data_IF_279787941699
#
_entry.id   IF_279787941699
#
_cell.length_a   1.000
_cell.length_b   1.000
_cell.length_c   1.000
_cell.angle_alpha   90.00
_cell.angle_beta   90.00
_cell.angle_gamma   90.00
#
_symmetry.space_group_name_H-M   'P 1'
#
loop_
_entity.id
_entity.type
_entity.pdbx_description
1 polymer ?
#
# COMPACT_ATOMS: atom_id res chain seq x y z
N UNK A 1 -27.09 -27.11 -66.84
CA UNK A 1 -25.47 -28.36 -66.69
C UNK A 1 -24.69 -26.93 -66.23
N UNK A 2 -24.63 -26.95 -65.27
CA UNK A 2 -23.95 -26.02 -63.91
C UNK A 2 -23.76 -26.27 -63.07
N UNK A 3 -22.62 -25.53 -62.82
CA UNK A 3 -21.43 -25.37 -61.87
C UNK A 3 -21.91 -25.93 -60.57
N UNK A 4 -21.39 -26.75 -59.67
CA UNK A 4 -21.13 -27.09 -58.51
C UNK A 4 -19.54 -27.61 -58.70
N UNK A 5 -18.92 -26.69 -58.06
CA UNK A 5 -17.59 -26.98 -57.72
C UNK A 5 -16.94 -25.74 -57.44
N UNK A 6 -17.21 -24.75 -56.21
CA UNK A 6 -16.41 -23.54 -55.72
C UNK A 6 -16.58 -23.11 -54.39
N UNK A 7 -17.44 -24.34 -53.55
CA UNK A 7 -17.71 -23.80 -52.06
C UNK A 7 -16.80 -25.05 -50.90
N UNK A 8 -16.10 -25.79 -51.69
CA UNK A 8 -14.93 -26.70 -50.44
C UNK A 8 -13.79 -26.30 -50.27
N UNK A 9 -13.44 -25.01 -50.94
CA UNK A 9 -12.16 -24.93 -50.64
C UNK A 9 -11.35 -23.51 -49.67
N UNK A 10 -12.74 -22.70 -49.06
CA UNK A 10 -12.83 -21.92 -48.49
C UNK A 10 -12.88 -22.16 -46.81
N UNK A 11 -13.31 -23.62 -46.35
CA UNK A 11 -13.32 -23.77 -45.21
C UNK A 11 -11.98 -24.02 -44.73
N UNK A 12 -11.43 -24.92 -45.19
CA UNK A 12 -10.00 -25.31 -44.55
C UNK A 12 -9.05 -24.45 -44.33
N UNK A 13 -8.94 -23.24 -45.37
CA UNK A 13 -7.52 -21.98 -44.83
C UNK A 13 -8.04 -21.66 -43.83
N UNK A 14 -9.78 -21.27 -43.00
CA UNK A 14 -10.48 -20.53 -41.42
C UNK A 14 -9.45 -21.57 -40.57
N UNK A 15 -9.54 -22.59 -40.99
CA UNK A 15 -9.09 -23.42 -39.62
C UNK A 15 -8.13 -23.59 -39.08
N UNK A 16 -6.85 -23.69 -40.18
CA UNK A 16 -5.34 -23.54 -39.95
C UNK A 16 -4.71 -22.42 -39.57
N UNK A 17 -5.72 -20.71 -39.74
CA UNK A 17 -5.10 -19.74 -39.05
C UNK A 17 -5.41 -19.46 -37.81
N UNK A 18 -6.69 -19.85 -37.46
CA UNK A 18 -7.24 -20.07 -36.36
C UNK A 18 -6.42 -20.42 -35.18
N UNK A 19 -5.84 -21.79 -35.40
CA UNK A 19 -4.95 -22.81 -34.53
C UNK A 19 -3.50 -22.24 -34.27
N UNK A 20 -3.18 -21.63 -35.49
CA UNK A 20 -1.48 -20.46 -35.36
C UNK A 20 -1.85 -20.16 -34.72
N UNK A 21 -2.56 -18.67 -35.00
CA UNK A 21 -2.56 -17.65 -33.40
C UNK A 21 -2.66 -18.17 -32.18
N UNK A 22 -3.84 -19.22 -31.89
CA UNK A 22 -3.44 -19.20 -30.32
C UNK A 22 -2.85 -20.52 -30.13
N UNK A 23 -1.65 -21.04 -31.30
CA UNK A 23 -0.57 -21.65 -30.10
C UNK A 23 0.69 -20.62 -30.37
N UNK A 24 0.41 -19.47 -30.78
CA UNK A 24 1.77 -18.39 -30.64
C UNK A 24 1.61 -16.66 -29.60
N UNK A 25 -0.02 -17.25 -29.09
CA UNK A 25 -0.41 -16.88 -28.60
C UNK A 25 0.03 -17.32 -26.98
N UNK A 26 0.12 -18.61 -27.43
CA UNK A 26 -0.09 -19.88 -25.69
C UNK A 26 1.55 -19.45 -25.66
N UNK A 27 2.39 -19.74 -26.41
CA UNK A 27 4.09 -20.10 -26.47
C UNK A 27 4.61 -18.33 -25.96
N UNK A 28 4.36 -16.91 -25.85
CA UNK A 28 4.29 -15.74 -25.56
C UNK A 28 3.73 -15.72 -24.06
N UNK A 29 3.02 -16.84 -23.36
CA UNK A 29 3.07 -16.73 -22.01
C UNK A 29 4.11 -17.26 -20.87
N UNK A 30 4.56 -18.29 -21.62
CA UNK A 30 5.44 -18.91 -20.78
C UNK A 30 7.23 -18.59 -20.61
N UNK A 31 6.91 -17.04 -20.42
CA UNK A 31 8.67 -16.68 -19.92
C UNK A 31 7.74 -16.07 -18.57
N UNK A 32 8.02 -17.50 -17.54
CA UNK A 32 8.03 -17.59 -16.23
C UNK A 32 9.22 -15.87 -15.52
N UNK A 33 8.24 -14.80 -16.01
CA UNK A 33 9.25 -13.28 -15.45
C UNK A 33 9.61 -13.48 -13.74
N UNK A 34 10.93 -13.63 -13.68
CA UNK A 34 11.48 -14.04 -12.18
C UNK A 34 10.82 -13.11 -11.67
N UNK A 35 10.47 -13.53 -10.10
CA UNK A 35 9.76 -13.01 -9.46
C UNK A 35 10.76 -11.98 -8.86
N UNK A 36 10.19 -10.43 -8.63
CA UNK A 36 11.50 -9.82 -8.40
C UNK A 36 10.98 -9.99 -6.74
N UNK A 37 12.79 -9.90 -5.96
CA UNK A 37 13.38 -10.52 -4.96
C UNK A 37 13.64 -8.89 -4.03
N UNK A 38 13.51 -8.55 -2.96
CA UNK A 38 14.29 -7.57 -2.64
C UNK A 38 15.63 -7.89 -2.16
N UNK A 39 16.46 -6.94 -2.42
CA UNK A 39 18.30 -7.17 -2.15
C UNK A 39 18.44 -7.20 -0.72
N UNK A 40 19.35 -8.83 -1.00
CA UNK A 40 20.05 -8.96 0.66
C UNK A 40 20.23 -8.04 1.78
N UNK A 41 20.18 -6.90 1.68
CA UNK A 41 20.22 -6.06 2.77
C UNK A 41 19.52 -5.92 3.68
N UNK A 42 19.84 -5.92 5.06
CA UNK A 42 19.94 -5.67 6.07
C UNK A 42 19.76 -4.35 7.00
N UNK A 43 18.40 -4.05 7.32
CA UNK A 43 18.28 -2.62 7.47
C UNK A 43 16.53 -2.34 7.93
N UNK A 44 16.71 -1.72 9.31
CA UNK A 44 15.32 -1.12 10.06
C UNK A 44 15.78 0.35 10.51
N UNK A 45 14.59 1.04 10.12
CA UNK A 45 14.04 2.11 10.28
C UNK A 45 13.00 2.18 11.71
N UNK A 46 13.30 3.65 12.25
CA UNK A 46 12.86 3.92 13.46
C UNK A 46 12.41 5.30 13.62
N UNK A 47 11.52 5.97 13.82
CA UNK A 47 10.81 7.31 13.69
C UNK A 47 9.34 7.33 13.64
N UNK A 48 8.71 6.07 14.08
CA UNK A 48 7.25 6.10 14.22
C UNK A 48 6.43 7.26 14.13
N UNK A 49 5.47 7.54 13.21
CA UNK A 49 4.80 8.82 13.64
C UNK A 49 5.25 10.30 12.93
N UNK A 50 5.54 11.23 13.91
CA UNK A 50 5.42 12.57 13.82
C UNK A 50 7.28 12.35 14.03
N UNK A 51 7.53 11.53 14.67
CA UNK A 51 9.56 11.29 15.20
C UNK A 51 10.44 11.62 14.38
N UNK A 52 11.38 12.10 14.38
CA UNK A 52 12.80 12.31 13.44
C UNK A 52 13.04 10.56 12.66
N UNK A 53 13.46 10.88 11.77
CA UNK A 53 13.80 9.07 10.93
C UNK A 53 14.93 8.56 11.38
N UNK A 54 15.46 7.76 11.75
CA UNK A 54 16.52 7.01 11.73
C UNK A 54 16.47 5.78 11.05
N UNK A 55 17.68 5.52 10.25
CA UNK A 55 17.89 4.27 9.55
C UNK A 55 18.93 3.60 10.08
N UNK A 56 18.86 2.19 10.58
CA UNK A 56 19.92 1.48 11.08
C UNK A 56 20.27 0.50 9.51
N UNK A 57 21.64 0.28 9.87
CA UNK A 57 22.24 -0.43 8.63
C UNK A 57 23.73 -1.11 8.91
N UNK A 58 24.34 -2.30 8.99
CA UNK A 58 25.80 -2.69 8.72
C UNK A 58 26.44 -1.71 10.15
N UNK A 59 25.97 -2.09 11.39
CA UNK A 59 26.73 -1.07 12.50
C UNK A 59 26.71 0.15 12.68
N UNK A 60 25.54 0.98 11.60
CA UNK A 60 25.49 2.19 11.75
C UNK A 60 24.14 2.52 11.84
N UNK A 61 23.99 3.60 12.67
CA UNK A 61 22.92 4.08 12.80
C UNK A 61 22.60 5.99 12.26
N UNK A 62 21.78 6.01 11.03
CA UNK A 62 22.02 7.27 10.09
C UNK A 62 20.92 7.81 10.43
N UNK A 63 20.56 9.17 10.51
CA UNK A 63 19.47 10.50 10.46
C UNK A 63 18.86 9.77 8.99
N UNK A 64 17.85 9.65 8.79
CA UNK A 64 17.27 8.63 7.36
C UNK A 64 17.22 9.57 6.72
N UNK A 65 16.72 11.33 7.09
CA UNK A 65 16.48 12.38 6.11
C UNK A 65 17.79 12.92 5.63
N UNK A 66 19.11 13.40 6.56
CA UNK A 66 19.97 13.81 5.81
C UNK A 66 21.65 12.84 5.86
N UNK A 67 20.88 11.75 5.67
CA UNK A 67 22.24 10.44 5.25
C UNK A 67 23.02 10.56 6.81
N UNK A 68 23.27 11.68 7.57
CA UNK A 68 24.49 11.89 8.77
C UNK A 68 24.71 10.47 9.91
N UNK A 69 25.62 9.70 9.99
CA UNK A 69 25.76 9.13 10.47
C UNK A 69 25.46 9.60 12.22
N UNK A 70 24.90 9.41 12.91
CA UNK A 70 24.28 9.46 14.28
C UNK A 70 25.05 8.46 15.34
N UNK A 71 25.37 7.06 15.00
CA UNK A 71 26.19 6.18 15.38
C UNK A 71 26.73 5.26 14.87
N UNK A 72 27.87 4.63 15.50
CA UNK A 72 28.93 3.96 14.52
C UNK A 72 29.05 2.70 15.73
N UNK A 73 28.72 1.49 15.52
CA UNK A 73 29.54 0.13 16.81
C UNK A 73 30.29 -0.61 15.15
N UNK A 74 31.25 -1.45 15.87
CA UNK A 74 31.83 -2.35 15.31
C UNK A 74 30.88 -3.69 15.82
N UNK A 75 30.08 -4.02 15.02
CA UNK A 75 29.27 -5.07 15.24
C UNK A 75 30.25 -6.34 14.94
N UNK A 76 29.88 -7.56 15.92
CA UNK A 76 30.26 -9.06 15.77
C UNK A 76 28.18 -10.00 15.43
N UNK A 77 28.08 -9.60 15.82
CA UNK A 77 26.33 -10.17 15.42
C UNK A 77 24.99 -9.14 15.66
N UNK A 78 24.54 -9.16 15.09
CA UNK A 78 22.77 -8.32 14.72
C UNK A 78 21.71 -9.34 14.80
N UNK A 79 21.08 -8.64 15.38
CA UNK A 79 19.44 -9.39 15.43
C UNK A 79 18.27 -8.32 15.08
N UNK A 80 17.77 -8.34 14.20
CA UNK A 80 16.74 -7.33 13.31
C UNK A 80 15.42 -7.82 14.09
N UNK A 81 14.41 -7.42 15.20
CA UNK A 81 13.18 -8.30 15.33
C UNK A 81 12.03 -7.22 15.10
N UNK A 82 11.56 -7.03 13.95
CA UNK A 82 10.71 -5.74 13.66
C UNK A 82 9.26 -5.92 14.09
N UNK A 83 8.62 -6.85 14.34
CA UNK A 83 7.67 -6.92 15.10
C UNK A 83 7.70 -6.81 16.71
N UNK A 84 9.13 -6.66 17.01
CA UNK A 84 9.76 -5.94 18.48
C UNK A 84 9.52 -4.41 18.25
N UNK A 85 10.09 -3.87 17.29
CA UNK A 85 10.36 -2.42 16.66
C UNK A 85 11.67 -2.18 17.47
N UNK A 86 12.59 -3.83 17.60
CA UNK A 86 14.06 -3.66 17.77
C UNK A 86 15.05 -4.01 17.44
N UNK A 87 16.38 -3.81 17.33
CA UNK A 87 17.60 -4.11 16.73
C UNK A 87 18.70 -4.08 18.05
N UNK A 88 18.83 -5.80 17.91
CA UNK A 88 19.77 -5.73 19.00
C UNK A 88 21.18 -6.14 18.52
N UNK A 89 22.58 -5.61 18.96
CA UNK A 89 24.08 -5.57 18.67
C UNK A 89 24.95 -6.53 19.55
N UNK A 90 25.92 -7.29 19.09
CA UNK A 90 26.86 -7.59 20.08
C UNK A 90 27.81 -7.16 19.24
N UNK A 91 28.70 -5.87 20.12
CA UNK A 91 29.74 -5.35 19.65
C UNK A 91 31.51 -5.89 19.93
N UNK A 92 32.27 -5.56 19.21
CA UNK A 92 33.51 -6.24 19.65
C UNK A 92 34.05 -6.38 20.76
N UNK A 93 33.99 -5.25 21.37
CA UNK A 93 34.32 -4.67 22.91
C UNK A 93 33.42 -5.63 23.72
N UNK A 94 32.04 -6.64 23.54
CA UNK A 94 31.43 -7.27 24.38
C UNK A 94 30.27 -6.93 25.06
N UNK A 95 30.00 -5.65 24.40
CA UNK A 95 28.70 -5.03 24.98
C UNK A 95 27.35 -4.83 24.24
N UNK A 96 26.46 -5.23 25.02
CA UNK A 96 25.17 -5.29 24.28
C UNK A 96 24.97 -4.03 24.32
N UNK A 97 24.21 -3.48 22.41
CA UNK A 97 23.31 -2.22 22.13
C UNK A 97 22.25 -2.74 21.85
N UNK A 98 21.03 -2.10 22.33
CA UNK A 98 20.07 -2.51 22.11
C UNK A 98 18.92 -1.02 21.76
N UNK A 99 18.77 -0.71 20.08
CA UNK A 99 17.74 0.25 20.32
C UNK A 99 16.67 -0.65 19.59
N UNK A 100 15.57 0.69 20.28
CA UNK A 100 14.22 0.07 20.23
C UNK A 100 13.37 1.89 19.87
N UNK A 101 11.92 1.00 19.76
CA UNK A 101 11.06 2.33 19.76
C UNK A 101 9.47 1.68 20.13
N UNK A 102 9.61 2.79 21.30
CA UNK A 102 7.90 2.26 22.28
C UNK A 102 6.91 3.57 21.98
N UNK A 103 5.60 3.54 22.27
CA UNK A 103 4.59 4.13 22.17
C UNK A 103 5.31 5.69 22.42
N UNK A 104 6.16 5.89 23.22
CA UNK A 104 6.98 7.44 23.44
C UNK A 104 8.09 7.58 22.68
N UNK A 105 8.93 6.77 22.57
CA UNK A 105 10.22 7.44 21.75
C UNK A 105 11.00 5.91 21.39
N UNK A 106 12.11 6.73 20.18
CA UNK A 106 13.05 5.84 20.05
C UNK A 106 15.03 5.58 21.06
N UNK A 107 14.95 4.95 21.68
CA UNK A 107 15.93 4.88 22.26
C UNK A 107 17.15 4.02 22.08
N UNK A 108 17.79 4.60 22.57
CA UNK A 108 19.63 3.51 22.77
C UNK A 108 19.49 2.85 24.08
N UNK A 109 20.19 1.66 24.37
CA UNK A 109 20.56 1.29 25.67
C UNK A 109 21.78 0.86 25.38
N UNK A 110 22.67 1.39 26.33
CA UNK A 110 24.21 0.72 25.93
C UNK A 110 24.63 0.01 27.88
N UNK A 111 24.57 -0.79 28.10
CA UNK A 111 24.37 -1.26 29.23
C UNK A 111 23.30 -0.60 29.93
N UNK A 112 23.90 0.08 31.19
CA UNK A 112 22.87 0.53 32.16
C UNK A 112 22.26 2.11 31.68
N UNK A 113 23.23 2.62 30.53
CA UNK A 113 23.17 4.09 30.07
C UNK A 113 21.87 4.05 28.74
N UNK A 114 21.02 4.87 29.34
CA UNK A 114 19.45 5.27 28.12
C UNK A 114 19.62 6.55 27.29
N UNK A 115 19.57 6.60 26.01
CA UNK A 115 19.46 7.63 25.53
C UNK A 115 18.34 7.55 24.58
N UNK A 116 17.60 9.12 24.98
CA UNK A 116 16.54 9.16 23.90
C UNK A 116 16.70 10.16 22.97
N UNK A 117 16.49 9.56 21.37
CA UNK A 117 17.29 9.70 20.53
C UNK A 117 15.62 10.79 19.83
N UNK A 118 14.53 10.56 19.60
CA UNK A 118 13.53 11.41 20.19
C UNK A 118 12.07 10.87 20.50
N UNK A 119 11.05 11.55 20.79
CA UNK A 119 10.40 11.94 21.69
C UNK A 119 8.89 12.02 20.41
N UNK A 120 7.64 11.15 20.71
CA UNK A 120 5.93 11.57 20.42
C UNK A 120 5.61 10.38 20.38
N UNK A 121 4.15 10.42 20.85
CA UNK A 121 2.82 9.43 21.01
C UNK A 121 2.60 8.77 20.20
N UNK A 122 2.93 7.36 19.76
CA UNK A 122 2.26 6.44 18.84
C UNK A 122 1.43 5.60 19.59
N UNK A 123 0.32 4.90 19.15
CA UNK A 123 -0.41 3.73 19.80
C UNK A 123 -0.06 2.54 19.39
N UNK A 124 0.70 1.85 19.75
CA UNK A 124 1.11 0.84 19.11
C UNK A 124 0.31 -0.84 19.86
N UNK A 125 -0.68 -0.88 19.18
CA UNK A 125 -1.40 -2.21 19.49
C UNK A 125 -0.88 -3.39 18.95
N UNK A 126 -0.70 -4.59 20.70
CA UNK A 126 -0.05 -5.80 20.39
C UNK A 126 -0.80 -6.59 19.59
N UNK A 127 -2.19 -6.59 19.13
CA UNK A 127 -2.73 -7.76 18.22
C UNK A 127 -2.87 -8.68 19.13
N UNK A 128 -3.26 -8.81 20.36
CA UNK A 128 -3.57 -10.24 21.23
C UNK A 128 -3.95 -10.57 20.92
N UNK A 129 -3.98 -12.10 20.72
CA UNK A 129 -4.78 -13.31 20.31
C UNK A 129 -5.24 -13.29 18.74
N UNK A 130 -4.76 -12.43 18.34
CA UNK A 130 -4.69 -12.65 16.16
C UNK A 130 -4.05 -13.15 15.73
N UNK A 131 -4.23 -14.24 15.02
CA UNK A 131 -3.22 -15.16 14.32
C UNK A 131 -1.89 -14.42 13.84
N UNK A 132 -2.21 -13.40 13.16
CA UNK A 132 -1.27 -12.51 12.68
C UNK A 132 -0.92 -11.41 13.07
N UNK A 133 -0.40 -11.34 14.72
CA UNK A 133 -0.08 -10.70 15.35
C UNK A 133 1.09 -10.00 14.93
N UNK A 134 2.14 -10.79 14.60
CA UNK A 134 3.55 -10.24 14.10
C UNK A 134 3.40 -9.77 13.03
N UNK A 135 3.09 -9.77 12.01
CA UNK A 135 2.66 -9.29 10.93
C UNK A 135 1.80 -8.26 10.63
N UNK A 136 0.84 -8.26 11.61
CA UNK A 136 0.05 -6.77 11.49
C UNK A 136 1.12 -5.54 12.32
N UNK A 137 1.93 -6.13 13.37
CA UNK A 137 2.55 -4.62 13.81
C UNK A 137 3.62 -4.24 13.11
N UNK A 138 4.42 -5.50 12.13
CA UNK A 138 5.21 -4.71 11.14
C UNK A 138 4.61 -4.28 10.17
N UNK A 139 3.41 -4.32 9.67
CA UNK A 139 2.39 -3.91 8.97
C UNK A 139 2.32 -2.10 9.20
N UNK A 140 2.05 -2.02 10.25
CA UNK A 140 1.18 -1.00 11.02
C UNK A 140 3.13 -0.06 10.94
N UNK A 141 3.82 -0.67 11.39
CA UNK A 141 5.26 -0.26 11.92
C UNK A 141 5.74 0.02 10.36
N UNK A 142 5.48 -0.14 9.25
CA UNK A 142 5.84 0.10 8.07
C UNK A 142 4.78 1.35 7.45
N UNK A 143 3.60 1.39 7.71
CA UNK A 143 2.92 2.82 7.85
C UNK A 143 3.09 3.79 8.91
N UNK A 144 3.42 3.81 9.63
CA UNK A 144 4.07 4.67 10.84
C UNK A 144 5.11 5.53 10.45
N UNK A 145 5.91 4.78 9.65
CA UNK A 145 7.74 5.27 9.59
C UNK A 145 7.18 6.47 8.75
N UNK A 146 6.24 6.36 7.14
CA UNK A 146 5.89 7.11 6.58
C UNK A 146 5.09 8.24 6.81
N UNK A 147 4.84 8.43 7.82
CA UNK A 147 4.36 9.86 8.40
C UNK A 147 5.41 10.77 8.58
N UNK A 148 5.51 11.99 8.24
CA UNK A 148 6.43 13.28 7.97
C UNK A 148 5.52 14.29 8.69
N UNK A 149 5.73 15.30 9.33
CA UNK A 149 5.17 16.52 9.41
C UNK A 149 3.83 16.39 9.30
N UNK A 150 2.93 15.59 9.93
CA UNK A 150 1.38 14.95 10.02
C UNK A 150 1.07 14.49 8.79
N UNK A 151 1.99 14.13 7.77
CA UNK A 151 1.61 14.11 6.11
C UNK A 151 1.90 12.52 6.07
N UNK A 152 1.22 11.56 5.64
CA UNK A 152 1.26 10.51 5.70
C UNK A 152 1.92 10.23 4.16
N UNK A 153 2.68 9.99 3.81
CA UNK A 153 3.74 9.54 2.33
C UNK A 153 3.70 8.15 1.91
N UNK A 154 3.60 8.23 0.25
CA UNK A 154 4.00 6.55 0.06
C UNK A 154 5.35 6.10 1.03
N UNK A 155 6.03 6.73 0.57
CA UNK A 155 7.56 5.86 1.14
C UNK A 155 8.76 7.70 1.28
N UNK A 156 8.63 7.96 2.53
CA UNK A 156 9.37 9.42 2.94
C UNK A 156 10.68 9.63 2.50
N UNK A 157 11.78 8.60 1.91
CA UNK A 157 12.59 8.44 1.02
C UNK A 157 12.55 8.38 -0.04
N UNK A 158 11.30 8.31 -1.39
CA UNK A 158 10.88 8.55 -2.18
C UNK A 158 10.48 9.75 -2.78
N UNK A 159 9.24 9.65 -1.71
CA UNK A 159 8.47 10.97 -1.93
C UNK A 159 8.20 12.11 -1.03
N UNK A 160 7.94 13.24 -1.99
CA UNK A 160 7.73 14.64 -0.97
C UNK A 160 6.80 14.82 -0.76
N UNK A 161 5.32 14.51 -1.12
CA UNK A 161 4.15 14.60 -0.20
C UNK A 161 3.30 13.52 -0.57
N UNK A 162 2.13 13.73 0.45
CA UNK A 162 1.47 12.60 0.11
C UNK A 162 0.64 12.58 -0.52
N UNK A 163 0.09 11.26 -1.52
CA UNK A 163 -0.83 11.32 -2.64
C UNK A 163 -2.65 10.95 -1.82
N UNK A 164 -3.52 11.29 -2.08
CA UNK A 164 -4.81 10.90 -1.70
C UNK A 164 -5.24 9.31 -1.64
N UNK A 165 -4.72 8.79 -2.36
CA UNK A 165 -4.78 7.30 -2.19
C UNK A 165 -4.23 6.22 -1.34
N UNK A 166 -3.36 6.83 -0.82
CA UNK A 166 -1.89 6.56 0.02
C UNK A 166 -2.72 6.75 0.74
N UNK A 167 -3.33 7.55 1.47
CA UNK A 167 -3.70 8.48 2.56
C UNK A 167 -4.85 8.00 3.21
N UNK A 168 -5.70 7.88 1.93
CA UNK A 168 -7.25 7.82 2.30
C UNK A 168 -6.95 6.10 3.24
N UNK A 169 -6.34 4.79 2.63
CA UNK A 169 -6.07 3.74 3.01
C UNK A 169 -5.09 3.68 4.42
N UNK A 170 -4.26 4.50 4.68
CA UNK A 170 -3.76 4.71 6.02
C UNK A 170 -4.32 4.96 6.53
N UNK A 171 -5.27 6.15 6.64
CA UNK A 171 -6.06 6.74 7.62
C UNK A 171 -7.20 6.11 7.74
N UNK A 172 -7.26 4.66 7.06
CA UNK A 172 -8.44 3.80 7.42
C UNK A 172 -7.72 2.84 8.74
N UNK A 173 -6.01 2.64 8.23
CA UNK A 173 -5.44 1.70 9.61
C UNK A 173 -4.82 2.85 10.60
N UNK A 174 -5.07 3.83 10.61
CA UNK A 174 -4.67 4.83 11.57
C UNK A 174 -5.87 4.84 12.42
N UNK A 175 -7.22 5.03 12.20
CA UNK A 175 -8.19 4.89 12.86
C UNK A 175 -8.70 3.70 13.34
N UNK A 176 -8.39 2.67 12.97
CA UNK A 176 -8.46 1.15 13.09
C UNK A 176 -7.50 0.84 14.74
N UNK A 177 -6.78 2.08 14.41
CA UNK A 177 -5.46 1.30 15.36
C UNK A 177 -5.30 2.69 16.42
N UNK A 178 -6.18 3.79 16.57
CA UNK A 178 -6.16 5.03 17.54
C UNK A 178 -4.58 6.09 17.32
N UNK A 179 -4.60 6.14 16.32
CA UNK A 179 -3.36 6.90 15.48
C UNK A 179 -3.64 8.00 14.40
N UNK A 180 -5.62 8.24 14.52
CA UNK A 180 -5.67 8.91 13.23
C UNK A 180 -5.30 10.37 13.88
N UNK A 181 -4.75 10.70 14.99
CA UNK A 181 -4.62 12.04 15.93
C UNK A 181 -3.20 12.38 14.92
N UNK A 182 -2.09 11.75 14.41
CA UNK A 182 -0.83 11.75 13.42
C UNK A 182 -1.50 12.53 12.70
N UNK A 183 -1.90 12.29 11.82
CA UNK A 183 -2.52 12.84 10.23
C UNK A 183 -3.75 14.01 10.15
N UNK A 184 -4.09 14.33 11.64
CA UNK A 184 -5.06 15.06 11.40
C UNK A 184 -5.39 16.54 10.89
N UNK A 185 -4.08 17.24 11.96
CA UNK A 185 -3.97 18.37 11.16
C UNK A 185 -3.24 18.71 9.61
N UNK A 186 -3.09 17.42 8.72
CA UNK A 186 -2.64 17.51 7.05
C UNK A 186 -4.28 17.62 6.97
N UNK A 187 -5.12 16.84 7.45
CA UNK A 187 -6.51 16.60 7.29
C UNK A 187 -7.25 17.48 6.94
N UNK A 188 -7.13 18.23 7.78
CA UNK A 188 -7.80 20.11 8.41
C UNK A 188 -7.39 20.94 7.34
N UNK A 189 -6.16 20.89 6.92
CA UNK A 189 -5.74 21.79 5.74
C UNK A 189 -5.68 21.49 4.56
N UNK A 190 -6.54 20.38 4.03
CA UNK A 190 -6.82 19.97 2.78
C UNK A 190 -7.35 20.82 1.72
N UNK A 191 -7.14 21.61 1.07
CA UNK A 191 -8.12 22.67 0.47
C UNK A 191 -8.18 22.35 -1.12
N UNK A 192 -7.97 21.40 -1.99
CA UNK A 192 -7.71 20.47 -3.37
C UNK A 192 -8.80 19.50 -3.00
N UNK A 193 -9.47 19.24 -4.32
CA UNK A 193 -10.00 17.85 -4.69
C UNK A 193 -9.17 17.02 -4.76
N UNK A 194 -7.72 17.10 -5.53
CA UNK A 194 -7.00 16.38 -6.16
C UNK A 194 -5.42 16.14 -5.71
N UNK A 195 -5.22 15.15 -4.96
CA UNK A 195 -3.22 14.73 -4.93
C UNK A 195 -2.82 15.24 -5.75
N UNK A 196 -2.86 14.80 -6.84
CA UNK A 196 -2.16 15.23 -8.40
C UNK A 196 -0.91 14.09 -7.71
N UNK A 197 -0.80 13.19 -9.11
CA UNK A 197 -0.14 12.35 -8.83
C UNK A 197 1.30 12.87 -8.89
N UNK A 198 2.44 12.02 -9.59
CA UNK A 198 4.17 12.92 -9.79
C UNK A 198 4.25 13.31 -10.92
N UNK A 199 2.72 13.42 -12.09
CA UNK A 199 2.84 13.94 -13.54
C UNK A 199 2.02 15.18 -13.26
N UNK A 200 1.72 15.29 -12.03
CA UNK A 200 0.94 16.19 -11.62
C UNK A 200 -0.94 16.40 -12.65
N UNK A 201 -1.80 15.07 -12.82
CA UNK A 201 -2.57 14.89 -12.99
C UNK A 201 -3.59 14.58 -12.00
N UNK A 202 -5.05 14.79 -12.58
CA UNK A 202 -6.07 14.77 -11.78
C UNK A 202 -6.37 13.85 -11.71
N UNK A 203 -6.83 12.92 -10.54
CA UNK A 203 -7.23 11.27 -11.02
C UNK A 203 -8.57 11.30 -9.83
N UNK A 204 -9.88 10.39 -11.04
CA UNK A 204 -11.50 10.99 -10.17
C UNK A 204 -11.38 10.01 -8.90
N UNK A 205 -10.84 8.94 -8.51
CA UNK A 205 -10.79 8.43 -7.48
C UNK A 205 -10.44 9.07 -6.43
N UNK A 206 -9.27 10.45 -6.53
CA UNK A 206 -9.38 11.23 -5.42
C UNK A 206 -10.63 12.30 -4.84
N UNK A 207 -11.53 12.17 -5.78
CA UNK A 207 -13.12 12.65 -4.85
C UNK A 207 -13.65 12.02 -3.99
N UNK A 208 -13.62 10.82 -3.87
CA UNK A 208 -13.99 9.85 -2.88
C UNK A 208 -12.72 10.01 -2.14
N UNK A 209 -11.78 9.85 -2.28
CA UNK A 209 -10.70 9.29 -1.22
C UNK A 209 -10.61 10.40 0.32
N UNK A 210 -10.57 11.89 -0.60
CA UNK A 210 -10.71 12.98 0.21
C UNK A 210 -11.76 13.14 1.07
N UNK A 211 -13.07 13.21 0.22
CA UNK A 211 -14.48 12.92 0.93
C UNK A 211 -14.47 12.30 2.09
N UNK A 212 -13.61 10.66 2.11
CA UNK A 212 -13.77 9.69 3.36
C UNK A 212 -12.70 10.39 4.45
N UNK A 213 -11.20 11.27 3.85
CA UNK A 213 -10.60 11.45 4.92
C UNK A 213 -11.29 12.61 5.64
N UNK A 214 -11.62 13.88 4.98
CA UNK A 214 -12.26 14.71 5.67
C UNK A 214 -13.68 14.51 6.76
N UNK A 215 -14.63 13.12 6.16
CA UNK A 215 -15.28 12.43 7.38
C UNK A 215 -14.71 12.28 8.66
N UNK A 216 -13.29 11.52 8.54
CA UNK A 216 -12.69 11.12 9.63
C UNK A 216 -12.66 12.38 10.61
N UNK A 217 -12.61 13.70 10.54
CA UNK A 217 -12.32 15.08 11.33
C UNK A 217 -13.28 16.32 10.98
N UNK A 218 -13.97 15.68 10.05
CA UNK A 218 -15.12 17.35 10.19
C UNK A 218 -16.19 16.66 9.66
N UNK A 219 -16.99 17.53 8.86
CA UNK A 219 -18.58 16.79 8.26
C UNK A 219 -18.39 17.18 6.92
N UNK A 220 -19.79 17.49 6.49
CA UNK A 220 -20.19 17.97 4.93
C UNK A 220 -20.26 19.37 5.15
N UNK A 221 -20.25 20.35 5.80
CA UNK A 221 -19.97 21.97 6.27
C UNK A 221 -18.36 21.87 5.32
N UNK A 222 -17.46 21.47 5.22
CA UNK A 222 -16.21 21.58 5.34
C UNK A 222 -16.15 21.82 3.71
N UNK A 223 -15.41 23.32 3.64
CA UNK A 223 -15.67 23.91 2.58
C UNK A 223 -14.69 23.10 1.17
N UNK A 224 -14.27 22.33 1.07
CA UNK A 224 -13.34 21.24 0.53
C UNK A 224 -14.49 20.41 -0.47
N UNK A 225 -15.55 20.35 0.87
CA UNK A 225 -17.09 19.09 0.14
C UNK A 225 -17.74 20.11 -0.90
N UNK A 226 -18.15 20.81 -0.67
CA UNK A 226 -18.89 21.90 -2.19
C UNK A 226 -17.72 21.89 -3.24
N UNK A 227 -16.60 22.09 -2.66
CA UNK A 227 -15.44 22.26 -4.24
C UNK A 227 -15.27 20.48 -4.83
N UNK A 228 -15.56 19.50 -4.27
CA UNK A 228 -15.58 18.00 -4.54
C UNK A 228 -16.35 18.21 -5.15
N UNK A 229 -17.81 18.10 -4.59
CA UNK A 229 -19.13 18.21 -5.14
C UNK A 229 -19.13 18.69 -6.75
N UNK A 230 -18.68 19.93 -6.92
CA UNK A 230 -18.21 20.63 -8.16
C UNK A 230 -17.99 20.07 -9.00
N UNK A 231 -16.80 19.68 -9.02
CA UNK A 231 -15.95 18.85 -9.17
C UNK A 231 -16.47 17.51 -10.38
N UNK A 232 -17.55 16.95 -9.49
CA UNK A 232 -17.50 15.20 -9.91
C UNK A 232 -18.22 15.65 -11.42
N UNK A 233 -19.01 16.56 -11.46
CA UNK A 233 -19.82 16.18 -12.89
C UNK A 233 -18.44 16.49 -14.70
N UNK A 234 -17.46 16.97 -14.02
CA UNK A 234 -16.36 16.83 -15.03
C UNK A 234 -15.90 15.59 -15.52
N UNK A 235 -16.02 14.08 -14.45
CA UNK A 235 -15.48 12.64 -14.58
C UNK A 235 -16.62 12.22 -14.98
N UNK A 236 -18.50 12.60 -14.44
CA UNK A 236 -19.35 10.92 -14.33
C UNK A 236 -19.91 11.25 -16.40
N UNK A 237 -19.95 10.20 -16.19
CA UNK A 237 -20.37 9.37 -17.50
C UNK A 237 -21.47 8.49 -16.98
N UNK A 238 -22.93 9.32 -17.17
CA UNK A 238 -24.11 8.39 -16.81
C UNK A 238 -24.27 8.54 -15.08
N UNK A 239 -24.55 6.97 -14.57
CA UNK A 239 -24.28 7.59 -13.16
C UNK A 239 -23.11 6.92 -12.22
N UNK A 240 -21.92 7.05 -12.79
CA UNK A 240 -20.40 6.59 -12.40
C UNK A 240 -19.32 7.19 -12.86
N UNK A 241 -18.08 7.41 -12.36
CA UNK A 241 -16.85 7.96 -12.85
C UNK A 241 -16.23 7.47 -13.88
N UNK A 242 -15.69 7.98 -15.08
CA UNK A 242 -14.82 7.25 -15.67
C UNK A 242 -13.55 8.49 -16.19
N UNK A 243 -12.24 8.26 -15.72
CA UNK A 243 -11.55 9.05 -16.04
C UNK A 243 -10.09 8.20 -16.27
N UNK A 244 -9.02 8.67 -15.95
CA UNK A 244 -7.81 8.11 -15.90
C UNK A 244 -7.26 8.31 -14.31
N UNK A 245 -7.18 6.84 -13.81
CA UNK A 245 -5.85 6.78 -12.71
C UNK A 245 -5.43 5.80 -12.76
N UNK A 246 -3.72 6.35 -12.59
CA UNK A 246 -2.36 5.78 -12.55
C UNK A 246 -2.39 5.10 -14.24
N UNK A 247 -2.45 5.80 -15.07
CA UNK A 247 -2.59 6.23 -17.05
C UNK A 247 -3.68 5.20 -17.16
N UNK A 248 -4.46 4.53 -16.60
CA UNK A 248 -5.57 3.55 -16.96
C UNK A 248 -6.82 4.21 -16.35
N UNK A 249 -7.95 3.61 -17.30
CA UNK A 249 -9.36 3.83 -16.57
C UNK A 249 -9.86 3.13 -15.98
N UNK A 250 -10.49 3.06 -14.71
CA UNK A 250 -10.34 2.49 -13.44
C UNK A 250 -12.30 2.95 -13.19
N UNK A 251 -13.02 2.70 -13.77
CA UNK A 251 -14.43 3.16 -13.09
C UNK A 251 -15.04 2.67 -12.24
N UNK A 252 -14.82 1.17 -11.96
CA UNK A 252 -15.66 0.78 -10.82
C UNK A 252 -14.68 1.02 -9.56
N UNK A 253 -13.56 1.09 -9.64
CA UNK A 253 -12.67 1.62 -8.46
C UNK A 253 -13.25 2.93 -8.13
N UNK A 254 -13.02 3.72 -9.28
CA UNK A 254 -13.18 5.59 -8.68
C UNK A 254 -14.55 5.30 -8.03
N UNK A 255 -15.83 4.85 -8.95
CA UNK A 255 -16.79 4.92 -8.19
C UNK A 255 -16.68 4.54 -6.73
N UNK A 256 -16.25 2.92 -6.77
CA UNK A 256 -16.42 2.69 -5.17
C UNK A 256 -16.13 3.95 -4.31
N UNK A 257 -15.06 4.24 -4.70
CA UNK A 257 -14.23 5.34 -3.77
C UNK A 257 -15.24 6.57 -3.83
N UNK A 258 -15.91 7.02 -4.80
CA UNK A 258 -16.79 8.33 -4.42
C UNK A 258 -17.98 7.62 -3.72
N UNK A 259 -18.91 6.67 -4.15
CA UNK A 259 -20.45 6.39 -3.03
C UNK A 259 -19.91 6.03 -1.92
N UNK A 260 -18.14 5.84 -1.28
CA UNK A 260 -17.92 5.43 -0.14
C UNK A 260 -17.64 6.71 0.79
N UNK A 261 -16.87 7.40 0.09
CA UNK A 261 -17.02 8.98 0.44
C UNK A 261 -18.09 10.15 0.56
N UNK A 262 -19.01 9.74 0.02
CA UNK A 262 -20.28 10.41 0.03
C UNK A 262 -20.89 9.70 0.75
N UNK A 263 -20.85 8.33 1.56
CA UNK A 263 -21.73 8.06 2.01
C UNK A 263 -21.10 8.26 3.78
N UNK A 264 -19.90 8.37 3.80
CA UNK A 264 -19.12 8.37 4.98
C UNK A 264 -19.62 9.99 5.74
N UNK A 265 -20.08 10.66 4.74
CA UNK A 265 -20.05 12.45 4.93
C UNK A 265 -21.87 12.58 5.00
N UNK A 266 -22.28 11.10 5.20
CA UNK A 266 -24.05 11.30 5.20
C UNK A 266 -24.52 11.75 4.22
N UNK A 267 -23.61 12.26 2.72
CA UNK A 267 -24.54 12.47 1.47
C UNK A 267 -25.26 11.90 0.57
N UNK A 268 -26.32 12.31 -0.34
CA UNK A 268 -26.83 11.38 -1.06
C UNK A 268 -25.67 10.98 -2.41
N UNK A 269 -26.29 9.52 -2.63
CA UNK A 269 -25.59 8.85 -3.12
C UNK A 269 -26.52 7.68 -4.70
N UNK A 270 -26.26 8.78 -5.57
CA UNK A 270 -26.90 8.79 -6.91
C UNK A 270 -26.31 7.85 -7.66
N UNK A 271 -24.75 7.59 -7.30
CA UNK A 271 -24.10 6.79 -8.12
C UNK A 271 -24.51 4.91 -8.39
N UNK A 272 -23.99 4.76 -9.65
CA UNK A 272 -23.84 3.15 -10.01
C UNK A 272 -22.43 2.43 -10.23
N UNK A 273 -21.94 1.62 -9.30
CA UNK A 273 -20.93 0.68 -9.75
C UNK A 273 -21.23 0.19 -11.83
N UNK A 274 -20.16 0.52 -12.60
CA UNK A 274 -20.44 -0.26 -13.90
C UNK A 274 -20.52 -1.49 -14.10
N UNK A 275 -20.99 -2.11 -14.77
CA UNK A 275 -20.45 -3.61 -15.25
C UNK A 275 -20.01 -3.96 -16.15
N UNK A 276 -18.19 -3.54 -15.73
CA UNK A 276 -17.33 -3.33 -16.48
C UNK A 276 -16.12 -4.14 -15.77
N UNK A 277 -15.04 -4.74 -16.55
CA UNK A 277 -13.88 -5.09 -15.81
C UNK A 277 -12.93 -4.08 -15.42
N UNK A 278 -12.52 -4.17 -14.29
CA UNK A 278 -11.86 -3.28 -13.59
C UNK A 278 -10.65 -3.87 -12.77
N UNK A 279 -8.94 -3.56 -13.18
CA UNK A 279 -7.93 -4.52 -12.55
C UNK A 279 -8.14 -3.58 -11.44
N UNK A 280 -8.33 -2.75 -10.94
CA UNK A 280 -8.16 -2.01 -9.26
C UNK A 280 -9.62 -2.29 -8.44
N UNK A 281 -10.48 -2.86 -8.95
CA UNK A 281 -11.19 -3.09 -8.50
C UNK A 281 -11.28 -4.09 -7.26
N UNK A 282 -10.76 -4.94 -7.05
CA UNK A 282 -10.11 -5.54 -5.83
C UNK A 282 -9.30 -4.89 -4.65
N UNK A 283 -8.78 -3.38 -5.07
CA UNK A 283 -8.09 -2.64 -3.80
C UNK A 283 -8.70 -2.08 -3.16
N UNK A 284 -10.47 -2.36 -3.59
CA UNK A 284 -11.08 -1.49 -2.66
C UNK A 284 -12.06 -2.33 -2.32
N UNK A 285 -12.50 -3.13 -1.40
CA UNK A 285 -13.00 -4.22 -0.71
C UNK A 285 -13.98 -3.97 0.20
N UNK A 286 -14.28 -2.68 0.69
CA UNK A 286 -14.76 -2.25 1.79
C UNK A 286 -16.49 -3.15 1.59
N UNK A 287 -17.06 -1.74 1.21
CA UNK A 287 -18.86 -2.34 1.19
C UNK A 287 -19.28 -3.07 -0.31
N UNK A 288 -18.46 -3.00 -1.12
CA UNK A 288 -18.68 -3.20 -2.39
C UNK A 288 -18.45 -4.35 -3.60
N UNK A 289 -18.08 -5.45 -2.51
CA UNK A 289 -17.26 -6.92 -3.00
C UNK A 289 -18.59 -7.12 -4.02
N UNK A 290 -19.94 -7.15 -3.23
CA UNK A 290 -21.29 -7.80 -4.54
C UNK A 290 -21.46 -6.95 -5.36
N UNK A 291 -21.34 -5.90 -5.79
CA UNK A 291 -21.22 -4.94 -6.73
C UNK A 291 -19.95 -5.45 -8.17
N UNK A 292 -19.39 -6.09 -7.59
CA UNK A 292 -17.98 -6.48 -8.43
C UNK A 292 -18.48 -7.63 -9.67
N UNK A 293 -18.28 -7.40 -10.81
CA UNK A 293 -19.15 -8.30 -12.00
C UNK A 293 -17.64 -9.69 -12.64
N UNK A 294 -16.47 -8.79 -12.27
CA UNK A 294 -15.47 -9.97 -13.39
C UNK A 294 -14.82 -10.68 -12.28
N UNK A 295 -14.34 -12.09 -12.20
CA UNK A 295 -13.34 -12.91 -11.73
C UNK A 295 -12.05 -12.43 -11.33
N UNK A 296 -11.21 -11.76 -12.14
CA UNK A 296 -10.09 -11.48 -12.33
C UNK A 296 -9.50 -9.58 -12.06
N UNK A 297 -9.04 -9.82 -11.03
CA UNK A 297 -8.07 -8.35 -10.82
C UNK A 297 -7.19 -8.45 -11.07
N UNK A 298 -5.84 -8.98 -11.09
CA UNK A 298 -4.58 -8.70 -11.28
C UNK A 298 -4.08 -9.84 -12.58
N UNK A 299 -3.32 -9.39 -13.50
CA UNK A 299 -2.23 -10.67 -13.44
C UNK A 299 -1.74 -11.81 -13.18
N UNK A 300 -1.18 -12.93 -13.35
CA UNK A 300 0.02 -13.60 -12.50
C UNK A 300 1.35 -12.90 -12.45
N UNK A 301 1.64 -12.08 -13.63
CA UNK A 301 2.60 -11.31 -13.59
C UNK A 301 2.85 -10.04 -12.21
N UNK A 302 1.44 -9.35 -12.58
CA UNK A 302 1.31 -8.20 -11.10
C UNK A 302 1.75 -9.05 -9.82
N UNK A 303 0.87 -9.97 -9.69
CA UNK A 303 0.65 -10.69 -8.33
C UNK A 303 2.36 -10.89 -7.79
N UNK A 304 3.18 -11.66 -9.11
CA UNK A 304 4.10 -12.21 -8.77
C UNK A 304 5.39 -10.87 -8.35
N UNK A 305 5.09 -9.73 -9.18
CA UNK A 305 6.07 -8.33 -8.76
C UNK A 305 5.33 -7.59 -7.37
N UNK A 306 4.42 -7.84 -7.02
CA UNK A 306 3.41 -7.06 -5.86
C UNK A 306 2.93 -8.25 -5.36
N UNK A 307 3.34 -8.70 -4.34
CA UNK A 307 2.21 -9.72 -3.71
C UNK A 307 1.10 -9.48 -2.69
N UNK A 308 1.04 -8.28 -2.47
CA UNK A 308 -0.39 -7.26 -1.85
C UNK A 308 -1.06 -7.67 -2.52
N UNK A 309 -1.05 -7.47 -3.96
CA UNK A 309 -2.07 -7.58 -5.47
C UNK A 309 -3.02 -9.35 -5.27
N UNK A 310 -2.14 -10.41 -5.35
CA UNK A 310 -2.46 -11.54 -4.99
C UNK A 310 -3.11 -11.49 -3.25
N UNK A 311 -3.06 -10.47 -2.25
CA UNK A 311 -3.62 -10.54 -1.22
C UNK A 311 -4.82 -10.06 -1.21
N UNK A 312 -4.85 -8.89 -1.82
CA UNK A 312 -6.49 -8.20 -2.37
C UNK A 312 -7.52 -8.72 -2.96
N UNK A 313 -6.88 -9.49 -3.73
CA UNK A 313 -7.58 -10.65 -5.00
C UNK A 313 -8.16 -11.78 -4.10
N UNK A 314 -7.58 -11.94 -2.98
CA UNK A 314 -7.58 -13.56 -2.31
C UNK A 314 -8.92 -13.02 -1.31
N UNK A 315 -8.80 -11.76 -0.77
CA UNK A 315 -9.68 -10.91 0.26
C UNK A 315 -10.82 -10.66 -0.56
N UNK A 316 -10.89 -10.09 -1.79
CA UNK A 316 -12.18 -9.58 -2.37
C UNK A 316 -12.62 -10.58 -2.91
N UNK A 317 -12.34 -11.95 -3.24
CA UNK A 317 -13.02 -13.50 -3.44
C UNK A 317 -13.39 -14.17 -2.88
N UNK A 318 -13.16 -13.87 -1.28
CA UNK A 318 -13.21 -14.87 -0.70
C UNK A 318 -12.01 -15.98 -0.66
N UNK A 319 -10.97 -16.48 -0.79
CA UNK A 319 -10.50 -17.22 -1.01
C UNK A 319 -9.07 -17.42 -0.23
N UNK A 320 -8.50 -18.37 0.12
CA UNK A 320 -7.52 -18.44 0.64
C UNK A 320 -5.94 -17.43 0.06
N UNK A 321 -5.49 -16.85 1.16
CA UNK A 321 -4.06 -15.76 0.50
C UNK A 321 -3.30 -16.89 -0.41
N UNK A 322 -2.47 -16.46 -1.54
CA UNK A 322 -1.43 -17.52 -2.38
C UNK A 322 -0.59 -18.08 -1.99
N UNK A 323 0.08 -17.39 -0.52
CA UNK A 323 1.49 -17.68 0.21
C UNK A 323 1.30 -17.11 1.62
N UNK A 324 1.98 -17.87 2.56
CA UNK A 324 1.85 -17.52 3.77
C UNK A 324 3.63 -16.23 3.39
N UNK A 325 3.24 -15.15 4.08
CA UNK A 325 4.68 -14.63 4.99
C UNK A 325 5.28 -14.63 5.85
N UNK A 326 6.25 -14.54 5.86
CA UNK A 326 7.49 -15.00 7.10
C UNK A 326 7.25 -13.17 7.58
N UNK A 327 7.41 -13.46 9.11
CA UNK A 327 8.29 -12.13 10.32
C UNK A 327 9.21 -11.40 9.20
N UNK A 328 9.32 -11.06 8.17
CA UNK A 328 10.59 -10.19 7.92
C UNK A 328 10.12 -8.75 7.76
N UNK A 329 11.40 -8.17 7.49
CA UNK A 329 11.52 -6.48 7.33
C UNK A 329 12.14 -5.95 5.82
N UNK A 330 11.56 -5.22 5.18
CA UNK A 330 10.00 -5.24 4.79
C UNK A 330 9.74 -6.13 4.35
N UNK A 331 8.04 -5.80 4.80
CA UNK A 331 6.75 -6.58 3.74
C UNK A 331 6.99 -5.92 2.56
N UNK A 332 6.41 -4.59 2.41
CA UNK A 332 6.15 -4.17 0.81
C UNK A 332 6.90 -3.42 0.81
N UNK A 333 6.97 -3.22 -0.66
CA UNK A 333 8.04 -2.35 -1.84
C UNK A 333 7.24 -1.86 -2.73
N UNK A 334 7.27 -0.77 -3.45
CA UNK A 334 6.62 -0.66 -4.84
C UNK A 334 8.39 -0.56 -6.09
N UNK A 335 8.29 -0.72 -7.08
CA UNK A 335 9.43 -0.45 -7.55
C UNK A 335 9.11 -0.01 -9.16
N UNK A 336 9.96 0.61 -9.62
CA UNK A 336 10.00 1.90 -10.74
C UNK A 336 8.47 2.73 -11.27
N UNK A 337 8.45 3.53 -9.78
CA UNK A 337 7.79 4.69 -9.63
C UNK A 337 7.64 5.43 -10.74
N UNK A 338 6.65 6.10 -11.52
CA UNK A 338 7.11 6.84 -12.41
C UNK A 338 7.25 8.28 -11.80
N UNK A 339 8.14 9.28 -12.30
CA UNK A 339 8.68 9.89 -11.69
C UNK A 339 8.93 10.39 -9.98
N UNK A 340 9.55 9.47 -9.70
CA UNK A 340 9.93 9.05 -8.42
C UNK A 340 11.42 9.24 -7.97
N UNK A 341 11.86 10.43 -6.93
CA UNK A 341 12.87 10.57 -6.53
C UNK A 341 14.08 9.00 -5.92
N UNK A 342 14.48 8.21 -6.33
CA UNK A 342 15.43 7.45 -5.35
C UNK A 342 16.45 7.38 -4.67
N UNK A 343 16.83 8.85 -5.05
CA UNK A 343 18.30 8.85 -4.46
C UNK A 343 18.52 8.78 -2.36
N UNK A 344 17.27 9.10 -2.05
CA UNK A 344 17.60 8.72 -0.30
C UNK A 344 17.34 6.83 -0.19
N UNK A 345 16.67 5.93 -1.48
CA UNK A 345 17.29 4.69 -1.26
C UNK A 345 18.55 4.28 -1.27
N UNK A 346 19.43 5.23 -1.38
CA UNK A 346 21.52 4.50 -1.23
C UNK A 346 21.90 4.77 -0.11
N UNK A 347 21.28 5.27 0.87
CA UNK A 347 21.01 5.18 1.95
C UNK A 347 21.13 3.42 2.44
N UNK A 348 20.43 3.27 2.15
CA UNK A 348 19.58 1.49 2.35
C UNK A 348 20.58 0.65 1.68
N UNK A 349 20.54 0.60 0.56
CA UNK A 349 22.05 0.81 -0.70
C UNK A 349 22.06 0.72 -2.26
N UNK A 350 22.74 1.27 -2.63
CA UNK A 350 23.20 0.98 -4.12
C UNK A 350 21.74 0.50 -4.84
N UNK A 351 21.69 -0.62 -4.48
CA UNK A 351 21.09 -1.98 -5.41
C UNK A 351 19.92 -1.41 -5.40
N UNK A 352 18.73 -0.60 -4.11
CA UNK A 352 17.67 -0.27 -4.22
C UNK A 352 17.53 1.07 -5.21
N UNK A 353 18.50 1.98 -5.11
CA UNK A 353 18.79 2.94 -6.51
C UNK A 353 18.57 2.35 -8.08
N UNK A 354 19.45 1.72 -8.20
CA UNK A 354 19.74 1.50 -9.37
C UNK A 354 18.38 0.75 -9.74
N UNK A 355 17.70 -0.30 -8.63
CA UNK A 355 16.82 -1.11 -9.24
C UNK A 355 15.19 -0.52 -8.85
N UNK A 356 15.51 1.02 -8.80
CA UNK A 356 14.60 1.56 -8.61
C UNK A 356 12.80 1.20 -7.38
N UNK A 357 13.51 0.79 -6.08
CA UNK A 357 12.82 -0.16 -5.35
C UNK A 357 12.51 1.03 -4.23
N UNK A 358 11.41 0.65 -3.74
CA UNK A 358 10.56 1.86 -2.44
C UNK A 358 10.26 0.85 -1.37
N UNK A 359 11.20 1.05 -0.33
CA UNK A 359 10.97 0.17 0.72
C UNK A 359 10.85 0.96 2.02
N UNK A 360 9.45 0.59 2.92
CA UNK A 360 8.72 0.30 2.98
C UNK A 360 7.65 1.19 1.96
N UNK A 361 6.65 0.59 1.73
CA UNK A 361 5.42 1.04 0.95
C UNK A 361 4.21 1.22 1.73
N UNK A 362 3.63 2.53 2.15
CA UNK A 362 2.61 3.11 2.63
C UNK A 362 1.67 2.02 2.67
N UNK A 363 0.79 2.53 1.31
CA UNK A 363 -0.32 1.79 0.41
C UNK A 363 -0.67 0.25 1.10
N UNK A 364 0.83 0.03 0.04
CA UNK A 364 0.81 -1.81 0.22
C UNK A 364 0.32 -2.35 1.31
N UNK A 365 1.47 -1.84 2.51
CA UNK A 365 1.15 -2.11 3.73
C UNK A 365 -0.40 -1.82 4.19
N UNK A 366 -0.95 -0.45 4.10
CA UNK A 366 -1.97 -0.59 4.53
C UNK A 366 -3.15 -1.21 3.82
N UNK A 367 -3.43 -2.00 2.60
CA UNK A 367 -3.69 -2.98 2.11
C UNK A 367 -3.73 -4.36 2.91
N UNK A 368 -2.14 -4.83 2.72
CA UNK A 368 -2.24 -6.14 3.86
C UNK A 368 -2.44 -5.81 4.82
N UNK A 369 -2.61 -4.86 5.54
CA UNK A 369 -3.02 -4.70 6.83
C UNK A 369 -4.26 -4.36 6.87
N UNK A 370 -5.34 -4.40 6.42
CA UNK A 370 -6.48 -4.27 6.55
C UNK A 370 -6.87 -5.34 5.68
N UNK A 371 -6.72 -5.79 4.75
CA UNK A 371 -6.77 -7.70 4.82
C UNK A 371 -6.29 -8.59 6.38
N UNK A 372 -5.67 -8.67 6.36
CA UNK A 372 -5.51 -9.59 7.95
C UNK A 372 -6.00 -9.09 8.95
N UNK A 373 -6.60 -8.10 9.37
CA UNK A 373 -7.02 -7.32 10.00
C UNK A 373 -8.69 -7.93 10.10
N UNK A 374 -9.42 -8.20 8.96
CA UNK A 374 -10.57 -8.17 8.23
C UNK A 374 -10.63 -9.76 8.48
N UNK A 375 -9.79 -10.42 7.75
CA UNK A 375 -9.92 -11.70 7.66
C UNK A 375 -10.26 -13.12 9.01
N UNK A 376 -9.23 -12.50 10.28
CA UNK A 376 -9.40 -13.09 11.28
C UNK A 376 -11.03 -12.52 11.94
N UNK A 377 -11.52 -11.23 11.18
CA UNK A 377 -13.26 -11.19 12.16
C UNK A 377 -14.11 -12.16 11.58
N UNK A 378 -13.71 -12.53 10.40
CA UNK A 378 -14.37 -14.12 9.21
C UNK A 378 -14.56 -15.21 10.07
N UNK A 379 -13.35 -15.80 10.36
CA UNK A 379 -12.99 -17.11 11.18
C UNK A 379 -13.67 -16.55 12.17
N UNK A 380 -13.39 -15.52 13.41
CA UNK A 380 -13.89 -16.24 14.53
C UNK A 380 -15.56 -16.20 14.43
N UNK A 381 -16.07 -15.71 13.07
CA UNK A 381 -18.00 -15.60 13.33
C UNK A 381 -18.11 -17.36 12.95
N UNK A 382 -17.24 -17.74 11.98
CA UNK A 382 -18.14 -18.95 11.50
C UNK A 382 -17.35 -19.91 12.77
N UNK A 383 -16.93 -20.08 13.67
CA UNK A 383 -16.69 -20.88 14.90
C UNK A 383 -17.68 -20.90 15.80
N UNK A 384 -19.02 -19.73 15.54
CA UNK A 384 -19.79 -19.61 16.86
C UNK A 384 -20.71 -20.05 16.53
N UNK A 385 -20.90 -20.23 14.92
CA UNK A 385 -22.26 -21.12 14.59
C UNK A 385 -21.66 -22.83 14.12
N UNK A 386 -21.28 -23.19 15.17
CA UNK A 386 -21.03 -24.37 15.30
C UNK A 386 -20.75 -25.19 16.66
#
# INVERSE_FOLDING_TARGET
MSNIKSVTVLFLSIMLTGGIINYQAQSQVTEARKVMQLPKVKFYLFGMGNRNKFLYRDGILFNALTGEAVRQWEVVKETILPGEYTVRLNTSDGKEIIITEDQIAVRIHEGAKRLSLTEGAVNLPKFEGHPQAGLLRILLHEILINIVDTKPVPNFMVYSKPWYRDAAMVAMCLQKTGNLHLIKPWILKLNEPFGRNNAGNREPDNLGQVLYLISLVSDSTHPLVEKVLDTIPEFQKGRHLDGSTDFSKHPVYQTKWLKFGLRALGLEDAYEIPSVFDSYSALFWMDFKKEHVQGRAFSKKGVANYPYFGWAEAHFHGRPPPMSLEEQYPLTWEAHASQANYDGMKLVSKEYTDRRICAPHSWHAAEMFLYLLDDALLISSDSKDK
#
